data_IF_105111992075
#
_entry.id   IF_105111992075
#
_cell.length_a   1.000
_cell.length_b   1.000
_cell.length_c   1.000
_cell.angle_alpha   90.00
_cell.angle_beta   90.00
_cell.angle_gamma   90.00
#
_symmetry.space_group_name_H-M   'P 1'
#
loop_
_entity.id
_entity.type
_entity.pdbx_description
1 polymer ?
#
# COMPACT_ATOMS: atom_id res chain seq x y z
N UNK A 1 -3.91 -8.09 -14.11
CA UNK A 1 -3.17 -9.04 -13.34
C UNK A 1 -4.07 -9.24 -12.00
N UNK A 2 -3.18 -10.10 -11.22
CA UNK A 2 -3.74 -10.76 -10.01
C UNK A 2 -3.42 -9.98 -9.06
N UNK A 3 -4.38 -9.12 -7.65
CA UNK A 3 -3.37 -8.48 -6.96
C UNK A 3 -2.51 -9.04 -5.77
N UNK A 4 -1.57 -8.34 -5.55
CA UNK A 4 -0.23 -8.72 -4.98
C UNK A 4 -0.12 -8.04 -3.38
N UNK A 5 -0.06 -8.90 -2.72
CA UNK A 5 0.09 -8.14 -1.25
C UNK A 5 1.59 -7.77 -1.18
N UNK A 6 1.45 -5.77 -1.56
CA UNK A 6 1.99 -5.24 -0.93
C UNK A 6 1.67 -4.16 -0.21
N UNK A 7 3.27 -3.61 0.44
CA UNK A 7 2.77 -2.31 1.78
C UNK A 7 3.33 -1.45 1.00
N UNK A 8 2.21 -0.32 1.32
CA UNK A 8 2.34 0.73 0.57
C UNK A 8 2.71 1.93 1.87
N UNK A 9 3.62 3.33 1.82
CA UNK A 9 3.93 4.07 2.78
C UNK A 9 3.19 5.37 2.06
N UNK A 10 3.00 6.01 3.10
CA UNK A 10 1.60 7.18 2.99
C UNK A 10 2.80 8.77 3.01
N UNK A 11 2.55 9.54 2.64
CA UNK A 11 3.33 10.92 3.11
C UNK A 11 3.00 11.48 4.72
N UNK A 12 1.62 11.07 4.69
CA UNK A 12 1.01 11.45 6.23
C UNK A 12 -0.14 10.61 6.11
N UNK A 13 -0.93 10.95 7.45
CA UNK A 13 -2.18 9.97 8.06
C UNK A 13 -3.20 10.44 7.27
N UNK A 14 -3.32 11.87 6.66
CA UNK A 14 -4.84 11.73 5.60
C UNK A 14 -4.53 11.14 4.48
N UNK A 15 -3.61 10.72 3.77
CA UNK A 15 -3.13 10.23 2.46
C UNK A 15 -3.24 9.13 2.61
N UNK A 16 -3.20 8.35 3.73
CA UNK A 16 -3.30 6.83 4.43
C UNK A 16 -4.77 6.67 4.48
N UNK A 17 -5.46 7.28 5.45
CA UNK A 17 -7.35 7.41 6.01
C UNK A 17 -7.70 7.20 4.56
N UNK A 18 -7.28 8.34 3.63
CA UNK A 18 -8.19 8.39 2.62
C UNK A 18 -8.18 6.91 1.87
N UNK A 19 -7.04 5.93 1.35
CA UNK A 19 -6.93 4.87 0.87
C UNK A 19 -7.67 3.92 2.02
N UNK A 20 -8.12 3.55 2.92
CA UNK A 20 -8.30 2.49 4.06
C UNK A 20 -9.79 2.87 4.20
N UNK A 21 -10.39 4.15 3.74
CA UNK A 21 -11.48 4.49 3.67
C UNK A 21 -12.34 4.16 2.04
N UNK A 22 -11.50 3.84 0.79
CA UNK A 22 -11.73 3.85 -0.63
C UNK A 22 -11.80 2.05 -0.59
N UNK A 23 -10.43 1.57 0.03
CA UNK A 23 -9.64 0.04 0.11
C UNK A 23 -10.16 -0.70 0.80
N UNK A 24 -11.14 -0.46 1.83
CA UNK A 24 -11.10 -1.45 3.03
C UNK A 24 -11.36 -2.87 3.13
N UNK A 25 -12.12 -2.69 2.06
CA UNK A 25 -11.98 -4.90 1.66
C UNK A 25 -10.44 -5.19 1.18
N UNK A 26 -9.70 -4.52 0.80
CA UNK A 26 -8.47 -5.18 0.57
C UNK A 26 -7.03 -4.95 1.46
N UNK A 27 -7.39 -4.21 2.26
CA UNK A 27 -6.63 -3.72 3.14
C UNK A 27 -6.54 -4.94 4.39
N UNK A 28 -5.45 -5.81 5.11
CA UNK A 28 -5.05 -6.54 5.64
C UNK A 28 -4.53 -5.97 6.86
N UNK A 29 -3.49 -4.60 6.99
CA UNK A 29 -3.19 -4.50 8.07
C UNK A 29 -2.65 -2.75 7.61
N UNK A 30 -3.20 -1.78 8.76
CA UNK A 30 -2.37 -0.54 8.55
C UNK A 30 -1.53 -0.17 10.23
N UNK A 31 -0.62 0.29 9.37
CA UNK A 31 0.45 1.24 10.75
C UNK A 31 0.30 2.54 10.26
N UNK A 32 -0.29 3.11 11.56
CA UNK A 32 -0.48 4.83 11.81
C UNK A 32 0.86 5.54 12.31
N UNK A 33 1.85 4.76 12.84
CA UNK A 33 3.20 5.45 13.53
C UNK A 33 3.90 5.58 11.92
N UNK A 34 4.64 4.29 11.42
CA UNK A 34 4.93 4.45 9.95
C UNK A 34 4.29 4.99 8.55
N UNK A 35 2.78 5.59 9.07
CA UNK A 35 1.84 5.72 7.66
C UNK A 35 2.29 4.86 6.56
N UNK A 36 1.85 3.67 7.08
CA UNK A 36 1.60 2.35 5.71
C UNK A 36 0.57 1.61 6.10
N UNK A 37 0.24 0.83 4.69
CA UNK A 37 -1.21 -0.35 4.39
C UNK A 37 -0.15 -1.28 3.96
N UNK A 38 -1.02 -3.12 4.42
CA UNK A 38 -0.30 -3.91 3.59
C UNK A 38 -1.95 -4.54 3.23
N UNK A 39 -1.82 -5.32 2.49
CA UNK A 39 -3.00 -5.46 1.35
C UNK A 39 -2.61 -6.00 0.43
N UNK A 40 -3.80 -6.87 -0.87
CA UNK A 40 -4.17 -7.07 -1.72
C UNK A 40 -4.26 -6.71 -2.63
N UNK A 41 -3.72 -5.33 -3.23
CA UNK A 41 -3.92 -4.44 -4.30
C UNK A 41 -3.55 -4.61 -5.58
N UNK A 42 -4.60 -4.05 -6.54
CA UNK A 42 -5.07 -4.31 -8.10
C UNK A 42 -3.58 -3.35 -8.26
N UNK A 43 -3.34 -3.78 -9.66
CA UNK A 43 -2.12 -1.90 -9.71
C UNK A 43 -3.08 -0.99 -9.90
N UNK A 44 -4.42 -1.14 -10.25
CA UNK A 44 -5.19 0.52 -10.61
C UNK A 44 -4.98 1.02 -9.43
N UNK A 45 -5.16 0.41 -8.12
CA UNK A 45 -5.91 0.49 -7.00
C UNK A 45 -3.43 1.51 -6.39
N UNK A 46 -2.95 0.50 -6.46
CA UNK A 46 -1.13 0.72 -6.46
C UNK A 46 -1.45 2.11 -7.22
N UNK A 47 -1.62 2.21 -8.39
CA UNK A 47 -1.32 3.63 -9.73
C UNK A 47 -1.94 4.63 -8.92
N UNK A 48 -3.23 4.78 -8.12
CA UNK A 48 -4.21 5.44 -7.49
C UNK A 48 -3.21 6.12 -6.45
N UNK A 49 -2.69 5.37 -5.59
CA UNK A 49 -2.11 5.33 -4.00
C UNK A 49 -0.57 6.31 -4.82
N UNK A 50 0.09 5.63 -5.33
CA UNK A 50 0.61 6.01 -6.14
C UNK A 50 1.24 7.91 -6.54
N UNK A 51 -0.20 7.77 -7.37
CA UNK A 51 -0.29 9.22 -7.89
C UNK A 51 -1.12 9.82 -7.34
N UNK A 52 -2.17 9.65 -7.10
CA UNK A 52 -2.81 10.44 -6.22
C UNK A 52 -3.03 11.11 -4.67
N UNK A 53 -2.55 9.84 -3.78
CA UNK A 53 -1.78 10.06 -2.39
C UNK A 53 -0.92 10.17 -2.33
N UNK A 54 0.13 10.24 -2.95
CA UNK A 54 2.05 10.33 -2.87
C UNK A 54 2.65 9.07 -2.13
N UNK A 55 1.34 7.64 -2.54
CA UNK A 55 2.24 6.09 -1.66
C UNK A 55 3.82 6.46 -2.34
N UNK A 56 4.53 5.42 -1.62
CA UNK A 56 5.47 4.89 -1.91
C UNK A 56 5.71 3.26 -1.76
N UNK A 57 6.36 2.18 -2.40
CA UNK A 57 5.69 0.80 -2.47
C UNK A 57 7.12 1.04 -1.60
N UNK A 58 6.71 0.77 -0.23
CA UNK A 58 7.74 -0.26 1.08
C UNK A 58 7.88 -1.42 0.91
N UNK A 59 9.41 -1.48 0.82
CA UNK A 59 9.89 -2.64 0.40
C UNK A 59 10.51 -3.19 1.65
N UNK A 60 9.92 -2.85 3.18
CA UNK A 60 10.36 -2.71 4.20
C UNK A 60 10.01 -4.28 4.92
N UNK A 61 10.76 -5.18 4.60
CA UNK A 61 10.82 -6.25 5.19
C UNK A 61 11.06 -7.92 4.55
N UNK A 62 12.36 -8.03 3.82
CA UNK A 62 12.24 -9.51 3.37
C UNK A 62 11.44 -10.07 3.24
N UNK A 63 10.75 -10.69 2.42
CA UNK A 63 10.27 -12.07 1.58
C UNK A 63 11.01 -12.10 0.29
N UNK A 64 11.73 -12.89 0.40
CA UNK A 64 13.14 -12.85 -0.47
C UNK A 64 12.34 -13.14 -2.05
N UNK A 65 12.08 -12.58 -2.93
CA UNK A 65 11.90 -12.91 -4.58
C UNK A 65 13.48 -12.26 -5.18
N UNK A 66 14.09 -13.27 -5.53
CA UNK A 66 15.70 -13.50 -6.09
C UNK A 66 14.87 -13.16 -7.88
N UNK A 67 14.83 -11.84 -8.12
CA UNK A 67 14.35 -12.07 -9.71
C UNK A 67 15.63 -12.56 -10.05
N UNK A 68 15.65 -13.89 -10.70
CA UNK A 68 16.82 -14.53 -12.29
C UNK A 68 15.99 -14.28 -13.44
#
# INVERSE_FOLDING_TARGET
MPAKNVTLQFPNFTSMKRMVERCSLQVTSFDTMNYTISGNFTPDIMTMAINQLGAEVFAGQRAGVHFF
#
